data_IF_436966043324
#
_entry.id   IF_436966043324
#
_cell.length_a   1.000
_cell.length_b   1.000
_cell.length_c   1.000
_cell.angle_alpha   90.00
_cell.angle_beta   90.00
_cell.angle_gamma   90.00
#
_symmetry.space_group_name_H-M   'P 1'
#
loop_
_entity.id
_entity.type
_entity.pdbx_description
1 polymer ?
#
# COMPACT_ATOMS: atom_id res chain seq x y z
N UNK A 1 57.58 -38.62 0.39
CA UNK A 1 56.13 -38.38 1.43
C UNK A 1 56.40 -37.08 1.54
N UNK A 2 55.86 -35.47 0.97
CA UNK A 2 55.33 -34.27 1.10
C UNK A 2 54.87 -34.15 2.89
N UNK A 3 55.15 -33.33 3.56
CA UNK A 3 55.53 -32.11 3.82
C UNK A 3 56.41 -31.05 4.97
N UNK A 4 57.16 -30.63 4.41
CA UNK A 4 58.08 -30.07 5.32
C UNK A 4 57.59 -28.20 5.97
N UNK A 5 57.34 -27.90 7.33
CA UNK A 5 56.86 -27.33 7.59
C UNK A 5 58.41 -25.89 7.47
N UNK A 6 58.13 -24.92 7.15
CA UNK A 6 58.70 -23.41 7.23
C UNK A 6 58.38 -22.41 7.14
N UNK A 7 58.57 -21.72 8.20
CA UNK A 7 57.49 -20.18 8.58
C UNK A 7 58.66 -19.53 8.25
N UNK A 8 58.31 -18.07 6.91
CA UNK A 8 59.21 -17.45 6.50
C UNK A 8 58.73 -15.51 6.66
N UNK A 9 59.24 -15.06 7.76
CA UNK A 9 58.69 -13.74 7.87
C UNK A 9 60.22 -13.01 7.01
N UNK A 10 59.99 -12.18 6.49
CA UNK A 10 60.61 -10.79 5.70
C UNK A 10 60.54 -9.93 4.39
N UNK A 11 60.91 -9.22 4.29
CA UNK A 11 60.63 -8.37 2.76
C UNK A 11 59.99 -7.13 2.06
N UNK A 12 60.47 -5.92 2.99
CA UNK A 12 59.66 -4.58 2.93
C UNK A 12 59.91 -4.43 1.54
N UNK A 13 58.94 -3.63 1.31
CA UNK A 13 58.69 -2.27 0.15
C UNK A 13 58.64 -3.06 -1.23
N UNK A 14 57.08 -2.41 -1.91
CA UNK A 14 56.95 -1.42 -2.70
C UNK A 14 55.40 -0.61 -2.73
N UNK A 15 55.59 1.24 -2.77
CA UNK A 15 54.66 1.83 -2.82
C UNK A 15 54.13 2.00 -4.22
N UNK A 16 53.22 1.64 -4.88
CA UNK A 16 52.02 2.32 -6.35
C UNK A 16 51.42 1.02 -6.57
N UNK A 17 50.19 1.44 -5.86
CA UNK A 17 48.82 0.71 -6.99
C UNK A 17 47.91 2.01 -6.03
N UNK A 18 48.18 2.70 -6.17
CA UNK A 18 47.29 4.02 -6.55
C UNK A 18 46.02 3.65 -6.28
N UNK A 19 45.47 4.73 -5.22
CA UNK A 19 43.86 5.09 -5.23
C UNK A 19 43.00 4.26 -6.01
N UNK A 20 42.29 3.31 -5.58
CA UNK A 20 40.98 3.20 -5.80
C UNK A 20 39.85 2.53 -4.64
N UNK A 21 39.69 3.26 -3.44
CA UNK A 21 38.59 3.79 -2.64
C UNK A 21 38.21 4.90 -2.94
N UNK A 22 37.70 4.96 -4.15
CA UNK A 22 36.53 5.92 -4.38
C UNK A 22 35.37 5.63 -3.62
N UNK A 23 35.69 6.89 -2.35
CA UNK A 23 34.21 7.42 -2.12
C UNK A 23 33.54 7.34 -2.56
N UNK A 24 32.08 6.63 -2.68
CA UNK A 24 31.10 7.16 -3.25
C UNK A 24 31.31 8.31 -4.13
N UNK A 25 31.10 8.40 -5.14
CA UNK A 25 30.94 10.30 -5.73
C UNK A 25 30.17 11.02 -5.12
N UNK A 26 30.19 12.10 -4.21
CA UNK A 26 29.26 13.04 -3.45
C UNK A 26 28.04 12.83 -3.92
N UNK A 27 27.83 12.74 -4.98
CA UNK A 27 26.04 12.45 -5.64
C UNK A 27 25.47 11.19 -5.48
N UNK A 28 26.00 10.22 -5.45
CA UNK A 28 25.49 8.71 -5.11
C UNK A 28 24.69 8.73 -3.62
N UNK A 29 25.66 9.48 -2.27
CA UNK A 29 25.62 9.42 -0.92
C UNK A 29 24.73 10.37 -0.83
N UNK A 30 24.47 11.62 -1.61
CA UNK A 30 23.23 12.65 -1.21
C UNK A 30 22.05 11.53 -1.97
N UNK A 31 21.83 11.09 -3.22
CA UNK A 31 20.92 10.49 -3.96
C UNK A 31 20.37 9.33 -2.96
N UNK A 32 21.07 8.73 -2.08
CA UNK A 32 21.02 7.52 -1.34
C UNK A 32 19.88 8.13 -0.33
N UNK A 33 20.72 9.26 0.91
CA UNK A 33 20.05 9.99 1.81
C UNK A 33 18.45 10.79 0.82
N UNK A 34 18.37 11.23 -0.07
CA UNK A 34 17.29 12.10 -0.79
C UNK A 34 15.66 10.76 -0.79
N UNK A 35 16.45 9.38 -1.44
CA UNK A 35 15.41 8.14 -1.21
C UNK A 35 15.33 8.45 0.24
N UNK A 36 16.21 7.73 0.88
CA UNK A 36 15.89 7.56 2.50
C UNK A 36 14.92 8.53 3.34
N UNK A 37 15.14 9.65 3.32
CA UNK A 37 14.15 11.44 3.66
C UNK A 37 13.07 10.91 3.02
N UNK A 38 12.94 10.97 1.78
CA UNK A 38 11.61 10.87 1.01
C UNK A 38 10.96 9.62 1.15
N UNK A 39 11.32 8.04 1.60
CA UNK A 39 10.91 6.90 2.15
C UNK A 39 10.48 7.52 3.53
N UNK A 40 10.72 7.93 4.41
CA UNK A 40 11.13 8.20 5.75
C UNK A 40 9.52 9.20 5.68
N UNK A 41 9.65 10.22 4.90
CA UNK A 41 8.37 10.86 4.96
C UNK A 41 7.10 10.49 4.32
N UNK A 42 7.24 9.81 3.07
CA UNK A 42 5.93 8.78 2.57
C UNK A 42 5.37 7.86 3.24
N UNK A 43 6.27 6.98 4.34
CA UNK A 43 5.91 6.16 5.02
C UNK A 43 4.92 7.00 6.37
N UNK A 44 5.62 8.13 6.50
CA UNK A 44 4.76 9.02 7.81
C UNK A 44 3.50 9.31 7.11
N UNK A 45 3.19 10.15 5.93
CA UNK A 45 2.65 10.04 5.49
C UNK A 45 1.39 9.12 5.27
N UNK A 46 1.63 7.77 4.99
CA UNK A 46 0.70 6.94 4.71
C UNK A 46 0.06 7.13 6.30
N UNK A 47 0.68 6.85 6.99
CA UNK A 47 0.36 6.87 8.58
C UNK A 47 -0.82 8.22 8.93
N UNK A 48 -0.10 9.12 8.59
CA UNK A 48 -1.07 10.10 9.12
C UNK A 48 -2.35 9.99 8.01
N UNK A 49 -2.85 9.87 7.27
CA UNK A 49 -3.76 9.58 6.11
C UNK A 49 -4.67 8.54 7.14
N UNK A 50 -3.75 6.67 7.69
CA UNK A 50 -4.14 6.20 8.57
C UNK A 50 -4.86 6.93 9.55
N UNK A 51 -4.34 7.59 10.47
CA UNK A 51 -4.62 8.23 11.90
C UNK A 51 -6.14 9.28 11.37
N UNK A 52 -5.58 9.98 9.84
CA UNK A 52 -7.05 10.79 9.74
C UNK A 52 -8.10 10.06 9.71
N UNK A 53 -8.56 9.15 9.27
CA UNK A 53 -9.22 8.46 9.11
C UNK A 53 -10.05 7.67 9.83
N UNK A 54 -9.02 7.52 11.20
CA UNK A 54 -9.56 7.13 12.00
C UNK A 54 -10.20 5.46 12.15
N UNK A 55 -11.39 5.88 13.04
CA UNK A 55 -12.55 4.72 12.99
C UNK A 55 -13.69 5.47 12.14
N UNK A 56 -14.16 4.14 10.64
CA UNK A 56 -15.36 4.97 10.51
C UNK A 56 -16.53 4.51 10.94
N UNK A 57 -17.62 5.37 10.73
CA UNK A 57 -18.91 4.76 11.84
C UNK A 57 -19.21 3.38 11.65
N UNK A 58 -19.87 2.76 12.37
CA UNK A 58 -20.67 1.86 12.86
C UNK A 58 -21.89 2.32 13.46
N UNK A 59 -23.10 1.99 12.42
CA UNK A 59 -24.24 2.23 12.60
C UNK A 59 -24.92 1.60 12.72
N UNK A 60 -25.83 1.51 14.26
CA UNK A 60 -26.99 0.11 14.31
C UNK A 60 -28.41 0.70 13.39
N UNK A 61 -28.97 -0.38 13.02
CA UNK A 61 -29.81 -0.08 12.03
C UNK A 61 -30.68 -1.28 12.68
N UNK A 62 -32.13 -0.25 12.84
CA UNK A 62 -33.22 -1.23 13.40
C UNK A 62 -34.36 -1.78 12.14
N UNK A 63 -34.01 -2.83 12.53
CA UNK A 63 -34.76 -4.03 11.79
C UNK A 63 -36.05 -4.18 12.38
N UNK A 64 -37.27 -3.89 10.94
CA UNK A 64 -38.73 -3.98 11.32
C UNK A 64 -39.15 -5.35 11.30
N UNK A 65 -39.67 -5.96 12.55
CA UNK A 65 -40.29 -6.89 12.45
C UNK A 65 -39.21 -7.99 13.44
N UNK A 66 -38.12 -7.90 13.32
CA UNK A 66 -36.89 -8.54 14.17
C UNK A 66 -36.35 -7.70 14.98
N UNK A 67 -37.01 -7.19 16.47
CA UNK A 67 -36.80 -6.33 17.65
C UNK A 67 -35.28 -7.25 18.49
N UNK A 68 -35.29 -8.61 18.23
CA UNK A 68 -34.00 -9.25 18.69
C UNK A 68 -32.64 -9.37 18.07
N UNK A 69 -32.68 -8.90 16.77
CA UNK A 69 -31.93 -8.23 15.82
C UNK A 69 -31.18 -7.13 15.91
N UNK A 70 -29.94 -7.28 16.44
CA UNK A 70 -28.92 -6.06 16.58
C UNK A 70 -28.03 -6.48 15.38
N UNK A 71 -28.61 -5.27 14.08
CA UNK A 71 -28.06 -5.41 12.87
C UNK A 71 -26.95 -4.02 12.90
N UNK A 72 -25.55 -3.90 12.49
CA UNK A 72 -24.76 -2.86 12.71
C UNK A 72 -24.28 -3.00 11.35
N UNK A 73 -24.16 -1.92 10.43
CA UNK A 73 -23.86 -1.33 9.47
C UNK A 73 -22.20 -0.41 9.58
N UNK A 74 -21.24 -0.80 8.42
CA UNK A 74 -19.97 -0.34 8.86
C UNK A 74 -19.89 0.44 7.48
N UNK A 75 -19.75 1.80 7.85
CA UNK A 75 -19.98 2.68 6.95
C UNK A 75 -18.69 2.69 6.44
N UNK A 76 -17.64 2.19 5.47
CA UNK A 76 -16.59 2.78 4.91
C UNK A 76 -16.88 3.06 3.48
N UNK A 77 -18.15 4.43 3.78
CA UNK A 77 -18.35 5.58 2.21
C UNK A 77 -18.21 6.76 2.76
N UNK A 78 -17.32 6.70 4.74
CA UNK A 78 -16.81 7.85 4.63
C UNK A 78 -15.35 8.07 4.48
N UNK A 79 -14.93 6.89 4.27
CA UNK A 79 -13.72 7.55 3.73
C UNK A 79 -13.22 7.93 2.66
N UNK A 80 -12.29 8.83 2.08
CA UNK A 80 -12.16 9.62 1.47
C UNK A 80 -12.11 9.49 -0.18
N UNK A 81 -12.19 8.22 -0.14
CA UNK A 81 -12.28 7.44 -1.86
C UNK A 81 -13.67 6.75 -1.59
N UNK A 82 -14.28 6.94 -0.84
CA UNK A 82 -15.66 6.28 -0.42
C UNK A 82 -16.00 5.00 -0.71
N UNK A 83 -15.18 3.59 -0.45
CA UNK A 83 -14.92 2.89 -0.47
C UNK A 83 -14.14 1.85 0.70
N UNK A 84 -14.32 0.94 0.89
CA UNK A 84 -13.92 -0.01 1.42
C UNK A 84 -12.14 -0.70 1.02
N UNK A 85 -12.43 -0.12 -0.40
CA UNK A 85 -10.83 -0.30 -1.03
C UNK A 85 -9.77 0.89 -0.76
N UNK A 86 -10.56 2.02 0.04
CA UNK A 86 -9.22 2.55 1.01
C UNK A 86 -8.37 2.25 1.69
N UNK A 87 -8.55 1.22 2.58
CA UNK A 87 -7.68 0.41 3.58
C UNK A 87 -6.70 -0.27 2.69
N UNK A 88 -7.45 -1.08 1.46
CA UNK A 88 -6.66 -2.53 0.94
C UNK A 88 -4.88 -0.95 0.18
N UNK A 89 -5.89 -0.29 -0.49
CA UNK A 89 -5.08 0.48 -1.22
C UNK A 89 -3.97 1.48 -0.07
N UNK A 90 -3.96 1.66 0.48
CA UNK A 90 -3.02 2.24 1.99
C UNK A 90 -1.98 1.19 2.51
N UNK A 91 -2.71 -0.25 2.33
CA UNK A 91 -1.05 -1.25 2.65
C UNK A 91 -1.05 -1.74 1.64
N UNK A 92 -1.41 -1.58 0.54
CA UNK A 92 -0.88 -1.65 -0.97
C UNK A 92 0.55 -0.99 -0.56
N UNK A 93 0.06 0.44 -0.48
CA UNK A 93 1.00 1.76 -0.75
C UNK A 93 2.20 1.32 0.09
N UNK A 94 2.12 1.42 1.53
CA UNK A 94 2.49 0.91 2.67
C UNK A 94 3.95 -0.05 2.40
N UNK A 95 3.23 -0.97 2.09
CA UNK A 95 3.98 -2.16 1.57
C UNK A 95 5.36 -2.02 0.85
N UNK A 96 4.92 -1.36 -0.70
CA UNK A 96 5.52 -0.97 -1.71
C UNK A 96 6.49 0.02 -1.01
N UNK A 97 6.62 1.00 -0.92
CA UNK A 97 7.54 1.90 -0.29
C UNK A 97 8.09 1.26 0.85
N UNK A 98 7.56 0.24 1.83
CA UNK A 98 8.84 0.09 2.38
C UNK A 98 9.68 -1.00 2.00
N UNK A 99 9.18 -1.65 1.02
CA UNK A 99 9.92 -2.86 0.46
C UNK A 99 11.17 -2.16 -0.50
N UNK A 100 10.50 -0.78 -0.96
CA UNK A 100 11.71 0.04 -1.98
C UNK A 100 11.32 -0.10 -3.38
N UNK A 101 10.11 -1.18 -3.53
CA UNK A 101 9.48 -1.44 -5.07
C UNK A 101 9.23 0.19 -5.61
N UNK A 102 8.77 0.77 -4.78
CA UNK A 102 8.12 2.35 -5.22
C UNK A 102 9.41 2.81 -4.45
N UNK A 103 9.95 4.14 -5.55
CA UNK A 103 10.83 5.16 -4.74
C UNK A 103 10.44 6.29 -5.45
N UNK A 104 11.27 7.64 -4.86
CA UNK A 104 10.79 8.98 -5.16
C UNK A 104 10.70 9.34 -6.78
N UNK A 105 11.42 8.72 -7.47
CA UNK A 105 11.29 8.67 -9.02
C UNK A 105 10.22 7.76 -9.50
N UNK A 106 9.64 7.03 -8.54
CA UNK A 106 8.68 5.59 -9.55
C UNK A 106 7.57 6.37 -10.15
N UNK A 107 6.80 5.70 -10.79
CA UNK A 107 5.20 5.89 -11.38
C UNK A 107 5.13 4.34 -11.40
N UNK A 108 3.67 4.87 -11.11
CA UNK A 108 2.87 3.13 -10.42
C UNK A 108 1.53 2.60 -11.69
N UNK A 109 1.19 1.65 -11.84
CA UNK A 109 0.68 1.17 -12.54
C UNK A 109 -0.11 -0.10 -12.16
N UNK A 110 -1.43 0.20 -12.66
CA UNK A 110 -2.17 -0.74 -12.49
C UNK A 110 -3.31 -1.13 -13.18
N UNK A 111 -3.93 -2.34 -13.16
CA UNK A 111 -5.06 -3.12 -14.44
C UNK A 111 -6.23 -2.75 -13.21
N UNK A 112 -6.71 -1.71 -13.02
CA UNK A 112 -8.19 -1.65 -12.21
C UNK A 112 -8.75 -0.50 -12.74
N UNK A 113 -10.09 -0.83 -12.52
CA UNK A 113 -11.13 -0.02 -13.23
C UNK A 113 -12.64 0.76 -12.26
N UNK A 114 -12.04 -0.04 -11.14
CA UNK A 114 -12.95 0.05 -10.10
C UNK A 114 -12.39 1.20 -8.76
N UNK A 115 -13.05 0.95 -7.64
CA UNK A 115 -12.72 1.51 -6.26
C UNK A 115 -11.50 1.36 -5.48
N UNK A 116 -10.87 0.34 -6.19
CA UNK A 116 -9.08 0.12 -5.70
C UNK A 116 -8.61 0.87 -7.06
N UNK A 117 -8.93 0.67 -8.27
CA UNK A 117 -8.02 2.26 -8.98
C UNK A 117 -8.00 3.62 -8.23
N UNK A 118 -8.92 3.98 -7.72
CA UNK A 118 -9.84 5.25 -7.16
C UNK A 118 -9.02 5.73 -6.33
N UNK A 119 -8.14 4.71 -5.17
CA UNK A 119 -8.10 4.26 -4.20
C UNK A 119 -6.77 4.29 -4.19
N UNK A 120 -5.93 3.52 -5.25
CA UNK A 120 -4.46 3.95 -5.54
C UNK A 120 -3.87 5.15 -5.75
N UNK A 121 -4.81 5.60 -6.63
CA UNK A 121 -4.22 6.51 -7.32
C UNK A 121 -4.63 7.90 -5.93
N UNK A 122 -5.42 7.74 -5.33
CA UNK A 122 -5.33 8.52 -3.92
C UNK A 122 -4.19 8.59 -3.05
N UNK A 123 -3.62 7.38 -2.93
CA UNK A 123 -2.75 6.94 -2.30
C UNK A 123 -1.14 7.14 -2.77
N UNK A 124 -0.89 6.80 -3.70
CA UNK A 124 0.57 6.99 -4.71
C UNK A 124 0.15 8.38 -4.50
N UNK A 125 -0.73 9.35 -4.85
CA UNK A 125 -0.69 11.11 -4.97
C UNK A 125 -0.50 11.39 -3.82
N UNK A 126 -1.02 11.07 -2.52
CA UNK A 126 -0.43 11.58 -1.09
C UNK A 126 0.98 11.54 -0.74
N UNK A 127 1.32 10.57 -1.87
CA UNK A 127 3.32 10.36 -1.38
C UNK A 127 3.74 11.28 -2.73
N UNK A 128 3.01 11.79 -3.66
CA UNK A 128 3.96 12.41 -4.62
C UNK A 128 4.17 11.64 -5.53
N UNK A 129 3.50 10.16 -5.73
CA UNK A 129 3.87 8.99 -7.01
C UNK A 129 3.09 9.44 -8.17
N UNK A 130 3.29 9.33 -9.04
CA UNK A 130 2.12 8.84 -10.33
C UNK A 130 1.54 7.88 -10.40
N UNK A 131 0.54 8.22 -10.28
CA UNK A 131 -0.38 6.70 -10.99
C UNK A 131 -0.89 6.78 -11.93
N UNK A 132 -1.02 5.73 -12.72
CA UNK A 132 -1.46 5.24 -14.01
C UNK A 132 -2.74 3.88 -14.22
N UNK A 133 -4.26 3.98 -13.94
CA UNK A 133 -4.64 3.45 -14.18
C UNK A 133 -5.21 2.41 -15.32
N UNK A 134 -4.43 1.51 -15.91
CA UNK A 134 -5.11 0.82 -17.05
C UNK A 134 -6.51 0.15 -17.21
N UNK A 135 -7.19 0.70 -18.31
CA UNK A 135 -8.55 0.59 -17.81
C UNK A 135 -8.66 -0.05 -19.69
N UNK A 136 -10.53 -0.46 -19.71
CA UNK A 136 -11.17 -0.68 -20.82
C UNK A 136 -11.41 0.99 -21.58
N UNK A 137 -11.47 1.18 -22.95
CA UNK A 137 -11.98 2.02 -23.63
C UNK A 137 -12.76 2.10 -23.62
N UNK A 138 -14.30 1.41 -23.29
CA UNK A 138 -15.45 1.12 -22.81
C UNK A 138 -15.80 1.80 -21.37
N UNK A 139 -14.85 2.17 -20.11
CA UNK A 139 -15.10 2.22 -18.85
C UNK A 139 -15.93 3.45 -18.87
N UNK A 140 -16.90 3.10 -17.79
CA UNK A 140 -18.14 4.58 -17.62
C UNK A 140 -17.63 5.20 -17.10
N UNK A 141 -17.84 6.91 -17.21
CA UNK A 141 -17.81 7.83 -16.86
C UNK A 141 -17.45 7.79 -15.82
N UNK A 142 -18.38 7.78 -14.73
CA UNK A 142 -18.54 7.60 -13.00
C UNK A 142 -17.29 6.95 -13.26
N UNK A 143 -16.66 6.26 -13.45
CA UNK A 143 -15.44 5.27 -13.17
C UNK A 143 -14.02 6.10 -13.64
N UNK A 144 -13.94 6.68 -14.72
CA UNK A 144 -13.19 7.27 -15.05
C UNK A 144 -13.17 8.71 -13.96
N UNK A 145 -13.95 9.45 -13.90
CA UNK A 145 -14.23 10.98 -12.89
C UNK A 145 -13.71 10.42 -11.42
N UNK A 146 -13.94 9.24 -11.28
CA UNK A 146 -13.41 9.08 -9.29
C UNK A 146 -11.98 8.60 -10.04
N UNK A 147 -11.31 8.14 -10.45
CA UNK A 147 -9.94 8.22 -10.68
C UNK A 147 -9.42 9.06 -11.07
N UNK A 148 -9.64 9.80 -11.97
CA UNK A 148 -9.15 11.42 -12.13
C UNK A 148 -9.25 12.53 -10.94
N UNK A 149 -10.66 12.01 -10.35
CA UNK A 149 -10.41 12.97 -9.12
C UNK A 149 -9.63 12.92 -8.09
N UNK A 150 -9.38 12.04 -7.67
CA UNK A 150 -8.11 11.12 -7.37
C UNK A 150 -6.51 11.25 -7.50
N UNK A 151 -6.52 12.18 -8.87
CA UNK A 151 -5.54 12.43 -9.34
C UNK A 151 -4.49 11.33 -10.13
N UNK A 152 -5.18 10.34 -10.24
CA UNK A 152 -5.05 9.36 -11.30
C UNK A 152 -4.72 9.67 -12.44
N UNK A 153 -4.07 8.54 -13.36
CA UNK A 153 -3.99 8.72 -15.04
C UNK A 153 -4.37 7.76 -15.67
N UNK A 154 -5.15 8.07 -16.69
CA UNK A 154 -5.44 6.89 -17.53
C UNK A 154 -4.89 5.78 -18.77
N UNK A 155 -5.15 5.01 -18.63
CA UNK A 155 -4.11 4.37 -19.82
C UNK A 155 -5.15 3.58 -20.24
N UNK A 156 -6.01 3.81 -21.79
CA UNK A 156 -7.07 3.03 -22.36
C UNK A 156 -6.61 2.36 -22.97
N UNK A 157 -7.05 0.89 -23.07
CA UNK A 157 -6.78 0.10 -23.67
C UNK A 157 -8.19 -1.29 -24.11
N UNK A 158 -7.94 -2.44 -25.01
CA UNK A 158 -8.58 -3.63 -24.72
C UNK A 158 -8.71 -4.52 -23.53
N UNK A 159 -9.89 -4.92 -23.18
CA UNK A 159 -10.03 -5.68 -22.11
C UNK A 159 -8.82 -6.71 -21.98
N UNK A 160 -8.62 -7.58 -22.77
CA UNK A 160 -7.77 -8.84 -22.92
C UNK A 160 -6.71 -8.62 -22.62
N UNK A 161 -5.83 -7.16 -22.79
CA UNK A 161 -4.53 -6.65 -22.72
C UNK A 161 -4.48 -6.23 -21.56
N UNK A 162 -5.41 -5.68 -21.10
CA UNK A 162 -5.33 -4.39 -20.09
C UNK A 162 -4.20 -4.96 -18.88
N UNK A 163 -3.76 -5.99 -18.26
CA UNK A 163 -3.09 -7.02 -16.95
C UNK A 163 -1.17 -6.83 -17.73
N UNK A 164 -1.51 -7.11 -19.44
CA UNK A 164 -0.56 -7.47 -19.59
C UNK A 164 0.40 -5.77 -20.25
N UNK A 165 -0.54 -4.70 -20.79
CA UNK A 165 0.09 -3.30 -20.84
C UNK A 165 0.34 -2.86 -19.58
N UNK A 166 -0.47 -2.92 -18.33
CA UNK A 166 0.09 -2.54 -17.37
C UNK A 166 1.55 -2.67 -17.05
N UNK A 167 1.61 -3.84 -16.88
CA UNK A 167 3.06 -4.54 -16.67
C UNK A 167 4.37 -4.42 -17.85
N UNK A 168 3.52 -4.49 -18.91
CA UNK A 168 4.72 -3.49 -20.21
C UNK A 168 4.96 -2.00 -20.03
N UNK A 169 4.38 -1.31 -19.91
CA UNK A 169 4.52 -0.18 -19.35
C UNK A 169 5.30 0.72 -18.17
N UNK A 170 4.55 -0.19 -16.76
CA UNK A 170 5.98 -0.40 -15.80
C UNK A 170 7.53 -0.62 -15.92
N UNK A 171 7.43 -1.61 -16.71
CA UNK A 171 8.71 -2.21 -17.10
C UNK A 171 9.14 -1.46 -17.92
N UNK A 172 8.83 -0.52 -19.00
CA UNK A 172 9.37 0.10 -19.47
C UNK A 172 10.08 1.59 -19.33
N UNK A 173 9.00 2.11 -18.34
CA UNK A 173 9.25 3.26 -17.86
C UNK A 173 9.89 3.28 -16.59
N UNK A 174 10.82 2.01 -16.14
CA UNK A 174 10.81 1.98 -14.83
C UNK A 174 10.09 2.41 -13.37
N UNK A 175 8.63 1.96 -13.72
CA UNK A 175 8.29 2.34 -12.84
C UNK A 175 7.62 0.87 -11.93
N UNK A 176 6.33 0.71 -11.10
CA UNK A 176 5.89 -0.24 -10.64
C UNK A 176 4.75 -0.83 -10.89
N UNK A 177 4.56 -2.32 -11.31
CA UNK A 177 3.10 -2.78 -11.50
C UNK A 177 2.48 -3.43 -10.26
N UNK A 178 1.45 -2.69 -9.95
CA UNK A 178 0.87 -2.70 -8.12
C UNK A 178 0.81 -4.57 -8.07
N UNK A 179 0.09 -4.76 -9.01
CA UNK A 179 -0.51 -6.24 -9.13
C UNK A 179 -1.58 -6.59 -8.00
N UNK A 180 -2.30 -5.78 -7.46
CA UNK A 180 -3.28 -5.89 -6.23
C UNK A 180 -3.82 -7.33 -6.22
N UNK A 181 -4.06 -7.87 -6.91
CA UNK A 181 -4.46 -9.64 -6.71
C UNK A 181 -3.18 -10.40 -6.30
N UNK A 182 -1.81 -10.53 -7.09
CA UNK A 182 -0.71 -10.99 -6.49
C UNK A 182 -0.45 -10.84 -5.72
N UNK A 183 -0.61 -9.14 -4.84
CA UNK A 183 0.32 -9.02 -3.92
C UNK A 183 -0.79 -8.89 -2.79
N UNK A 184 -2.24 -9.00 -2.76
CA UNK A 184 -3.05 -9.25 -1.85
C UNK A 184 -2.21 -9.45 -0.48
N UNK A 185 -2.34 -10.66 -0.62
CA UNK A 185 -1.71 -10.99 0.94
C UNK A 185 -0.44 -10.29 1.35
N UNK A 186 0.03 -9.25 1.06
CA UNK A 186 1.29 -8.63 1.15
C UNK A 186 0.61 -7.68 2.14
N UNK A 187 -0.86 -6.74 1.55
CA UNK A 187 -1.38 -5.98 2.03
C UNK A 187 -2.64 -6.44 2.94
N UNK A 188 -2.85 -7.55 3.05
CA UNK A 188 -3.95 -8.02 3.80
C UNK A 188 -3.01 -7.70 5.44
N UNK A 189 -4.07 -7.22 6.03
CA UNK A 189 -3.86 -7.20 7.66
C UNK A 189 -4.35 -7.94 8.27
N UNK A 190 -3.92 -8.79 8.42
CA UNK A 190 -4.67 -10.09 9.44
C UNK A 190 -4.30 -10.19 10.89
N UNK A 191 -3.23 -8.93 11.12
CA UNK A 191 -3.70 -8.68 13.08
C UNK A 191 -4.01 -7.67 13.59
N UNK A 192 -4.18 -8.26 14.75
CA UNK A 192 -4.09 -6.60 15.98
C UNK A 192 -3.19 -6.29 16.09
N UNK A 193 -3.13 -5.08 16.40
CA UNK A 193 -1.91 -3.97 16.31
C UNK A 193 -1.47 -4.24 17.87
N UNK A 194 -2.17 -5.39 18.69
CA UNK A 194 -1.00 -5.57 19.60
C UNK A 194 -0.68 -4.68 20.86
N UNK A 195 -0.82 -3.11 20.93
CA UNK A 195 -0.77 -2.70 21.58
C UNK A 195 0.30 -1.23 21.10
N UNK A 196 0.45 -1.68 19.88
CA UNK A 196 1.12 -0.69 18.87
C UNK A 196 0.74 0.90 18.84
N UNK A 197 1.18 1.92 18.85
CA UNK A 197 0.74 3.56 18.81
C UNK A 197 0.06 3.65 17.58
N UNK A 198 0.49 2.69 16.30
CA UNK A 198 -0.27 2.83 15.22
C UNK A 198 -1.58 1.73 15.12
N UNK A 199 -2.72 1.83 14.85
CA UNK A 199 -3.70 0.78 14.62
C UNK A 199 -4.00 0.08 13.19
N UNK A 200 -4.21 -1.00 13.30
CA UNK A 200 -4.21 -1.91 12.24
C UNK A 200 -5.15 -1.61 11.33
N UNK A 201 -4.69 -1.78 9.64
CA UNK A 201 -5.71 -1.16 8.75
C UNK A 201 -7.30 -2.38 9.28
N UNK A 202 -7.23 -3.30 9.58
CA UNK A 202 -8.19 -3.96 9.85
C UNK A 202 -9.37 -3.97 10.66
N UNK A 203 -10.81 -3.61 9.21
CA UNK A 203 -11.99 -3.47 9.75
C UNK A 203 -12.53 -3.85 10.75
N UNK A 204 -12.92 -5.72 11.06
CA UNK A 204 -13.13 -6.22 11.79
C UNK A 204 -12.57 -6.06 13.43
N UNK A 205 -11.47 -5.70 13.12
CA UNK A 205 -11.03 -5.21 14.57
C UNK A 205 -11.10 -3.74 14.88
N UNK A 206 -12.05 -3.05 14.00
CA UNK A 206 -12.04 -1.63 14.64
C UNK A 206 -13.90 -1.64 14.47
N UNK A 207 -14.63 -2.74 14.24
CA UNK A 207 -15.57 -3.26 14.90
C UNK A 207 -16.05 -3.73 16.35
N UNK A 208 -14.56 -4.49 16.52
CA UNK A 208 -14.79 -5.06 17.69
C UNK A 208 -14.09 -4.30 18.80
N UNK A 209 -13.36 -3.53 18.65
CA UNK A 209 -13.24 -2.10 19.22
C UNK A 209 -14.32 -1.46 20.15
N UNK A 210 -15.02 -0.53 18.57
CA UNK A 210 -15.83 0.06 19.00
C UNK A 210 -17.49 -0.36 19.46
N UNK A 211 -17.76 -1.77 19.11
CA UNK A 211 -18.44 -2.28 20.00
C UNK A 211 -18.38 -2.67 21.46
N UNK A 212 -16.97 -2.81 21.92
CA UNK A 212 -16.64 -2.49 23.28
C UNK A 212 -16.72 -1.66 23.47
N UNK A 213 -16.40 -0.71 23.36
CA UNK A 213 -16.72 1.23 23.55
C UNK A 213 -17.87 1.36 23.89
N UNK A 214 -18.95 0.69 23.22
CA UNK A 214 -20.14 1.66 23.11
C UNK A 214 -21.02 1.12 24.37
N UNK A 215 -21.44 1.96 25.35
CA UNK A 215 -22.04 1.19 26.46
C UNK A 215 -23.25 0.88 26.42
N UNK A 216 -24.15 1.27 25.26
CA UNK A 216 -25.93 1.00 24.97
C UNK A 216 -25.92 -0.64 24.25
N UNK A 217 -24.33 -1.33 24.44
CA UNK A 217 -24.24 -2.50 23.58
C UNK A 217 -24.28 -3.64 24.56
N UNK A 218 -25.32 -4.15 24.67
CA UNK A 218 -25.68 -5.50 26.22
C UNK A 218 -24.39 -6.40 26.06
N UNK A 219 -24.10 -6.24 24.40
CA UNK A 219 -23.10 -7.95 23.88
C UNK A 219 -22.36 -7.50 22.99
N UNK A 220 -21.41 -7.84 23.74
CA UNK A 220 -20.23 -7.17 23.05
C UNK A 220 -18.79 -8.18 21.89
N UNK A 221 -20.08 -9.29 21.43
CA UNK A 221 -19.48 -10.10 20.93
C UNK A 221 -20.15 -10.04 19.24
N UNK A 222 -19.46 -10.55 18.40
CA UNK A 222 -20.48 -10.47 17.20
C UNK A 222 -20.53 -11.86 16.80
N UNK A 223 -21.94 -12.36 16.57
CA UNK A 223 -22.44 -13.74 16.07
C UNK A 223 -22.02 -13.59 14.86
N UNK A 224 -22.39 -12.75 14.01
CA UNK A 224 -22.43 -13.25 12.55
C UNK A 224 -21.38 -12.24 11.86
N UNK A 225 -20.44 -12.42 10.57
CA UNK A 225 -20.10 -11.15 9.63
C UNK A 225 -20.14 -11.15 8.55
N UNK A 226 -20.84 -10.46 7.94
CA UNK A 226 -21.10 -10.36 6.87
C UNK A 226 -20.60 -9.41 5.92
N UNK A 227 -19.84 -9.66 4.67
CA UNK A 227 -19.36 -9.21 3.55
C UNK A 227 -19.51 -9.94 2.54
N UNK A 228 -19.56 -8.82 1.09
CA UNK A 228 -19.09 -9.20 -0.22
C UNK A 228 -17.96 -9.92 -0.43
N UNK A 229 -17.89 -11.10 -0.99
CA UNK A 229 -16.46 -11.23 -1.40
C UNK A 229 -16.03 -10.28 -2.59
N UNK A 230 -14.68 -10.09 -2.86
CA UNK A 230 -14.35 -9.34 -3.64
C UNK A 230 -13.05 -9.55 -3.65
N UNK A 231 -11.98 -8.48 -4.16
CA UNK A 231 -10.29 -8.80 -3.87
C UNK A 231 -10.15 -8.46 -2.27
N UNK A 232 -11.18 -9.26 -2.05
CA UNK A 232 -10.83 -9.22 0.34
C UNK A 232 -11.39 -10.77 0.07
#
# INVERSE_FOLDING_TARGET
MRVQWSLFLLGAFCWTIVDNMSSPPADQDHLQKEEQDWRTWAIGRLWEERERIGHTPLIKYPVRGLPFLQLYLKDESATPTRSLKHRFAWALALWSVVEGLVTRNSSTYESSSGNTAAAEAYMYSAIGIPFYAVVSRNLEQAKIDNILGNNGQLIKTDDSTRGQLAKETAARTGGFYVDQHGNAEKAEDFTESGGYGHESGNVFHEVLAQLRDDPEIPRKAVDYFVHCAGTD
#
